data_IF_492439609337
#
_entry.id   IF_492439609337
#
_cell.length_a   1.000
_cell.length_b   1.000
_cell.length_c   1.000
_cell.angle_alpha   90.00
_cell.angle_beta   90.00
_cell.angle_gamma   90.00
#
_symmetry.space_group_name_H-M   'P 1'
#
loop_
_entity.id
_entity.type
_entity.pdbx_description
1 polymer ?
#
# COMPACT_ATOMS: atom_id res chain seq x y z
N UNK A 1 -0.47 10.74 -23.11
CA UNK A 1 -1.89 11.39 -23.19
C UNK A 1 -1.93 12.18 -21.76
N UNK A 2 -2.08 13.13 -21.41
CA UNK A 2 -2.38 13.40 -20.03
C UNK A 2 -2.95 12.92 -19.23
N UNK A 3 -2.53 12.45 -17.41
CA UNK A 3 -3.22 11.74 -16.56
C UNK A 3 -4.69 11.85 -16.49
N UNK A 4 -5.26 11.02 -16.00
CA UNK A 4 -6.92 11.54 -15.65
C UNK A 4 -6.44 11.88 -14.05
N UNK A 5 -5.83 11.59 -13.50
CA UNK A 5 -5.31 11.76 -11.78
C UNK A 5 -4.87 13.16 -11.81
N UNK A 6 -5.60 14.94 -11.01
CA UNK A 6 -4.96 15.56 -10.88
C UNK A 6 -4.53 16.02 -9.84
N UNK A 7 -5.12 15.03 -8.71
CA UNK A 7 -4.20 14.98 -7.26
C UNK A 7 -3.84 13.74 -6.66
N UNK A 8 -2.36 13.41 -7.05
CA UNK A 8 -1.64 12.09 -6.31
C UNK A 8 -1.24 12.51 -5.20
N UNK A 9 -0.91 11.36 -4.80
CA UNK A 9 -0.30 11.02 -3.31
C UNK A 9 0.83 10.26 -3.49
N UNK A 10 1.98 10.09 -2.70
CA UNK A 10 2.17 9.19 -2.05
C UNK A 10 2.64 8.85 -0.82
N UNK A 11 2.20 7.83 -0.63
CA UNK A 11 2.39 7.17 1.17
C UNK A 11 2.88 6.60 1.79
N UNK A 12 3.71 7.35 2.35
CA UNK A 12 5.06 6.53 3.11
C UNK A 12 4.86 6.13 4.25
N UNK A 13 4.36 5.26 5.02
CA UNK A 13 4.63 4.08 6.05
C UNK A 13 6.18 3.71 6.52
N UNK A 14 6.48 4.49 7.52
CA UNK A 14 8.24 4.73 8.37
C UNK A 14 7.83 4.30 9.68
N UNK A 15 8.69 3.42 10.26
CA UNK A 15 8.56 3.15 11.68
C UNK A 15 10.07 2.72 11.68
N UNK A 16 10.94 3.77 12.59
CA UNK A 16 12.39 4.10 13.10
C UNK A 16 13.13 3.51 11.40
N UNK A 17 12.91 4.30 10.65
CA UNK A 17 13.70 4.29 9.32
C UNK A 17 14.31 5.95 9.01
N UNK A 18 14.96 6.72 10.26
CA UNK A 18 15.86 7.82 10.30
C UNK A 18 16.76 7.43 9.27
N UNK A 19 17.56 6.59 8.65
CA UNK A 19 18.64 6.34 7.57
C UNK A 19 18.23 6.21 6.17
N UNK A 20 16.75 5.90 6.04
CA UNK A 20 16.18 6.10 4.74
C UNK A 20 15.13 6.89 3.93
N UNK A 21 14.38 7.39 4.92
CA UNK A 21 12.94 8.26 5.19
C UNK A 21 13.36 9.28 3.99
N UNK A 22 14.32 10.27 4.53
CA UNK A 22 15.12 11.19 3.89
C UNK A 22 15.31 11.28 2.04
N UNK A 23 15.94 9.77 1.81
CA UNK A 23 16.30 9.61 0.74
C UNK A 23 14.99 9.02 -0.19
N UNK A 24 13.93 8.78 0.03
CA UNK A 24 12.57 7.63 -0.40
C UNK A 24 11.91 9.35 -0.66
N UNK A 25 11.94 10.11 -0.26
CA UNK A 25 11.10 11.20 -0.15
C UNK A 25 11.60 12.09 -0.97
N UNK A 26 12.88 12.36 -0.83
CA UNK A 26 13.81 13.30 -1.83
C UNK A 26 13.46 12.40 -3.66
N UNK A 27 13.91 11.28 -3.32
CA UNK A 27 13.83 10.16 -4.83
C UNK A 27 12.33 10.38 -5.25
N UNK A 28 10.90 10.50 -4.77
CA UNK A 28 9.58 10.46 -5.02
C UNK A 28 9.44 11.73 -5.30
N UNK A 29 9.72 12.66 -4.62
CA UNK A 29 9.67 14.31 -5.28
C UNK A 29 10.60 14.60 -6.68
N UNK A 30 11.79 13.75 -6.82
CA UNK A 30 12.44 14.05 -8.24
C UNK A 30 11.76 13.20 -9.92
N UNK A 31 11.12 11.62 -8.83
CA UNK A 31 10.82 11.01 -10.08
C UNK A 31 9.07 11.15 -10.08
N UNK A 32 8.59 11.95 -9.75
CA UNK A 32 7.12 12.32 -9.60
C UNK A 32 7.12 13.29 -9.04
N UNK A 33 7.31 14.65 -9.72
CA UNK A 33 7.11 15.91 -9.06
C UNK A 33 5.74 16.73 -9.16
N UNK A 34 4.28 16.41 -9.23
CA UNK A 34 3.49 16.19 -9.24
C UNK A 34 2.88 15.54 -8.58
N UNK A 35 3.56 14.46 -7.41
CA UNK A 35 3.00 14.06 -5.82
C UNK A 35 3.28 14.63 -5.22
N UNK A 36 2.00 14.83 -3.93
CA UNK A 36 2.48 15.08 -3.02
C UNK A 36 2.82 14.20 -1.88
N UNK A 37 3.65 14.12 -0.89
CA UNK A 37 4.45 13.12 -0.08
C UNK A 37 3.61 13.62 1.12
N UNK A 38 3.41 12.16 1.75
CA UNK A 38 2.80 11.81 2.98
C UNK A 38 3.70 11.04 3.61
N UNK A 39 4.20 11.24 4.76
CA UNK A 39 5.35 9.78 5.89
C UNK A 39 3.83 9.82 6.84
N UNK A 40 4.34 8.59 7.07
CA UNK A 40 3.13 8.32 8.25
C UNK A 40 4.42 7.38 8.95
N UNK A 41 4.78 8.43 10.20
CA UNK A 41 5.64 7.99 10.95
C UNK A 41 4.58 7.36 12.02
N UNK A 42 5.41 6.23 12.10
CA UNK A 42 4.05 5.38 12.70
C UNK A 42 4.90 4.89 14.63
N UNK A 43 4.94 6.19 15.07
CA UNK A 43 5.70 6.24 16.35
C UNK A 43 6.88 5.64 16.68
N UNK A 44 7.68 6.40 15.71
CA UNK A 44 9.07 6.11 15.91
C UNK A 44 9.70 6.67 16.85
N UNK A 45 10.57 6.04 17.41
CA UNK A 45 11.79 6.35 18.50
C UNK A 45 12.78 7.01 18.18
N UNK A 46 13.30 6.89 16.86
CA UNK A 46 14.20 7.60 16.30
C UNK A 46 14.17 9.13 15.34
N UNK A 47 14.93 10.03 14.90
CA UNK A 47 14.66 11.18 14.09
C UNK A 47 13.86 11.11 12.73
N UNK A 48 12.90 9.52 12.35
CA UNK A 48 11.84 9.19 11.10
C UNK A 48 11.66 10.63 10.60
N UNK A 49 10.64 11.28 11.88
CA UNK A 49 9.67 12.41 11.48
C UNK A 49 10.74 13.42 11.16
N UNK A 50 11.49 14.16 11.36
CA UNK A 50 12.11 15.14 11.40
C UNK A 50 12.97 14.72 9.92
N UNK A 51 13.41 13.75 9.71
CA UNK A 51 14.21 13.52 8.59
C UNK A 51 13.13 13.55 7.13
N UNK A 52 12.25 13.27 7.87
CA UNK A 52 10.76 13.25 6.83
C UNK A 52 10.53 14.95 6.17
N UNK A 53 10.35 15.53 7.26
CA UNK A 53 10.39 17.20 6.71
C UNK A 53 10.97 17.61 6.70
N UNK A 54 12.29 17.43 6.62
CA UNK A 54 13.47 18.18 6.22
C UNK A 54 13.53 18.09 4.99
N UNK A 55 13.40 16.26 4.28
CA UNK A 55 13.30 16.21 3.10
C UNK A 55 11.95 16.83 2.23
N UNK A 56 10.94 17.52 2.96
CA UNK A 56 9.94 17.92 2.54
C UNK A 56 8.58 17.54 2.39
N UNK A 57 8.11 16.15 3.08
CA UNK A 57 7.11 15.71 3.54
C UNK A 57 6.34 15.96 4.38
N UNK A 58 4.80 16.34 4.13
CA UNK A 58 3.74 16.11 5.01
C UNK A 58 4.24 14.99 6.18
N UNK A 59 3.83 14.83 7.21
CA UNK A 59 3.85 14.06 8.42
C UNK A 59 3.18 13.96 9.39
N UNK A 60 2.22 12.64 9.42
CA UNK A 60 1.11 12.12 10.38
C UNK A 60 1.97 11.19 11.79
N UNK A 61 2.22 11.84 12.52
CA UNK A 61 3.01 10.81 13.31
C UNK A 61 1.92 10.26 14.14
N UNK A 62 1.53 9.11 14.64
CA UNK A 62 1.08 8.22 15.28
C UNK A 62 1.60 8.27 16.70
N UNK A 63 0.70 7.99 17.67
CA UNK A 63 1.44 8.10 19.24
C UNK A 63 2.26 7.07 19.51
N UNK A 64 1.38 5.71 19.08
CA UNK A 64 2.20 4.75 19.46
C UNK A 64 2.24 3.57 17.72
N UNK A 65 2.99 3.13 17.54
CA UNK A 65 2.84 1.52 16.26
C UNK A 65 1.75 1.47 16.20
N UNK A 66 0.93 1.86 14.95
CA UNK A 66 0.07 1.06 14.89
C UNK A 66 0.22 -0.20 13.94
N UNK A 67 1.46 -0.66 13.93
CA UNK A 67 1.94 -1.70 12.60
C UNK A 67 1.06 -1.31 10.85
N UNK A 68 1.68 -1.50 9.97
CA UNK A 68 1.83 -1.10 8.18
C UNK A 68 -0.13 -1.00 8.33
N UNK A 69 -0.75 -1.60 8.65
CA UNK A 69 -2.31 -1.88 8.23
C UNK A 69 -2.75 -0.09 9.07
N UNK A 70 -2.49 -0.14 9.83
CA UNK A 70 -2.88 1.30 10.86
C UNK A 70 -2.25 2.37 10.25
N UNK A 71 -1.09 2.29 9.70
CA UNK A 71 -0.20 3.59 9.42
C UNK A 71 -1.14 3.85 7.99
N UNK A 72 -1.11 2.55 7.04
CA UNK A 72 -1.40 2.83 5.96
C UNK A 72 -2.96 3.26 5.68
N UNK A 73 -3.96 3.09 6.49
CA UNK A 73 -5.25 3.10 6.45
C UNK A 73 -5.19 4.98 7.11
N UNK A 74 -4.15 4.97 8.24
CA UNK A 74 -4.04 6.74 8.32
C UNK A 74 -3.95 7.74 6.94
N UNK A 75 -2.72 6.98 6.09
CA UNK A 75 -2.57 7.93 4.87
C UNK A 75 -3.90 7.78 3.84
N UNK A 76 -4.88 6.92 3.63
CA UNK A 76 -6.00 6.49 3.16
C UNK A 76 -6.77 7.64 3.84
N UNK A 77 -7.35 7.80 5.17
CA UNK A 77 -7.97 8.71 5.80
C UNK A 77 -7.48 10.18 5.49
N UNK A 78 -6.29 10.49 5.59
CA UNK A 78 -5.49 11.71 4.81
C UNK A 78 -6.03 12.08 3.25
N UNK A 79 -5.44 11.07 2.12
CA UNK A 79 -6.06 10.93 1.15
C UNK A 79 -7.21 11.73 0.45
N UNK A 80 -8.89 10.99 1.83
CA UNK A 80 -9.92 11.15 1.53
C UNK A 80 -10.15 12.14 2.19
N UNK A 81 -10.03 13.11 3.31
CA UNK A 81 -10.22 14.29 3.60
C UNK A 81 -9.61 15.31 2.94
N UNK A 82 -8.43 15.10 2.19
CA UNK A 82 -7.67 15.94 1.55
C UNK A 82 -7.89 16.28 -0.47
N UNK A 83 -8.54 15.48 -0.50
CA UNK A 83 -9.53 15.53 -2.03
C UNK A 83 -8.49 14.77 -3.00
N UNK A 84 -7.52 13.38 -2.33
CA UNK A 84 -6.76 13.29 -3.53
C UNK A 84 -7.55 12.10 -4.44
N UNK A 85 -7.34 12.16 -5.49
CA UNK A 85 -7.65 10.91 -6.20
C UNK A 85 -6.86 9.66 -6.68
N UNK A 86 -5.71 9.86 -6.42
CA UNK A 86 -4.71 8.99 -6.46
C UNK A 86 -3.96 8.69 -5.41
N UNK A 87 -3.56 7.37 -5.00
CA UNK A 87 -2.71 7.61 -3.77
C UNK A 87 -1.15 5.82 -4.25
N UNK A 88 -0.64 6.14 -4.19
CA UNK A 88 0.72 5.28 -4.39
C UNK A 88 1.56 4.90 -2.63
N UNK A 89 1.37 3.99 -2.21
CA UNK A 89 2.10 3.53 -1.11
C UNK A 89 3.64 3.11 -1.91
N UNK A 90 4.66 3.81 -0.53
CA UNK A 90 5.87 3.63 -1.09
C UNK A 90 6.55 3.30 0.11
N UNK A 91 7.50 1.96 0.73
CA UNK A 91 7.34 1.85 1.76
C UNK A 91 8.88 3.15 2.02
N UNK A 92 8.91 3.12 3.48
CA UNK A 92 9.94 4.01 4.14
C UNK A 92 11.75 3.26 4.07
N UNK A 93 11.66 2.37 3.94
CA UNK A 93 12.91 1.56 3.66
C UNK A 93 13.63 1.69 2.29
N UNK A 94 13.35 1.80 1.25
CA UNK A 94 13.72 2.32 0.33
C UNK A 94 13.75 0.99 -0.97
N UNK A 95 13.01 0.04 -0.59
CA UNK A 95 12.93 -1.26 -1.57
C UNK A 95 12.43 -0.70 -2.50
N UNK A 96 10.90 -0.23 -2.57
CA UNK A 96 10.22 0.39 -3.41
C UNK A 96 11.05 1.48 -4.82
N UNK A 97 10.95 1.42 -5.69
CA UNK A 97 11.87 2.02 -6.86
C UNK A 97 10.83 3.27 -7.09
N UNK A 98 10.76 4.45 -6.68
CA UNK A 98 9.99 5.51 -7.10
C UNK A 98 9.83 6.16 -8.41
N UNK A 99 10.80 5.29 -9.05
CA UNK A 99 11.20 5.59 -11.00
C UNK A 99 10.08 4.69 -11.60
N UNK A 100 9.42 3.77 -10.69
CA UNK A 100 8.14 3.01 -11.29
C UNK A 100 6.74 3.27 -11.13
N UNK A 101 6.38 4.33 -10.11
CA UNK A 101 5.17 5.05 -9.55
C UNK A 101 4.09 5.43 -11.45
N UNK A 102 5.18 6.12 -12.07
CA UNK A 102 4.97 6.45 -13.38
C UNK A 102 4.18 4.82 -14.23
N UNK A 103 4.83 4.02 -14.64
CA UNK A 103 4.07 2.47 -14.86
C UNK A 103 2.96 2.45 -14.20
N UNK A 104 2.78 2.00 -13.13
CA UNK A 104 1.78 2.05 -11.83
C UNK A 104 0.67 2.50 -12.90
N UNK A 105 0.93 4.35 -12.82
CA UNK A 105 0.44 5.27 -13.01
C UNK A 105 -0.50 5.10 -14.61
N UNK A 106 0.55 4.82 -15.45
CA UNK A 106 0.04 4.36 -16.83
C UNK A 106 -0.48 3.34 -17.40
N UNK A 107 -0.24 2.26 -16.34
CA UNK A 107 -1.49 0.97 -16.37
C UNK A 107 -2.77 1.42 -15.99
N UNK A 108 -3.05 2.10 -14.71
CA UNK A 108 -4.27 2.88 -14.63
C UNK A 108 -5.15 3.83 -15.08
N UNK A 109 -3.99 4.00 -16.71
CA UNK A 109 -4.69 5.90 -17.51
C UNK A 109 -5.23 4.89 -18.43
N UNK A 110 -4.76 3.64 -18.46
CA UNK A 110 -5.54 2.89 -19.92
C UNK A 110 -6.34 2.08 -19.90
N UNK A 111 -6.66 2.02 -17.91
CA UNK A 111 -7.32 0.53 -17.91
C UNK A 111 -8.67 1.27 -16.73
N UNK A 112 -9.46 2.80 -17.52
CA UNK A 112 -10.29 3.33 -16.50
C UNK A 112 -10.95 1.77 -15.55
N UNK A 113 -11.35 0.63 -15.33
CA UNK A 113 -11.81 -0.23 -15.10
C UNK A 113 -11.38 -0.66 -13.99
N UNK A 114 -10.12 -0.02 -13.76
CA UNK A 114 -8.77 -0.91 -12.48
C UNK A 114 -8.97 0.43 -11.59
N UNK A 115 -8.94 -0.30 -9.90
CA UNK A 115 -9.14 0.65 -9.01
C UNK A 115 -8.13 0.41 -8.63
N UNK A 116 -7.03 -0.48 -8.75
CA UNK A 116 -5.82 -0.86 -8.16
C UNK A 116 -4.73 -1.30 -9.04
N UNK A 117 -3.96 -1.12 -8.97
CA UNK A 117 -2.44 -1.75 -9.79
C UNK A 117 -1.37 -2.04 -8.53
N UNK A 118 -1.18 -3.45 -8.37
CA UNK A 118 0.26 -3.49 -7.97
C UNK A 118 1.07 -3.89 -8.45
N UNK A 119 2.23 -3.38 -7.81
CA UNK A 119 3.70 -3.66 -9.04
C UNK A 119 3.86 -5.21 -8.29
N UNK A 120 4.37 -6.51 -9.14
CA UNK A 120 4.79 -7.54 -9.01
C UNK A 120 6.06 -7.82 -9.46
N UNK A 121 6.83 -8.99 -8.29
CA UNK A 121 7.83 -9.24 -8.28
C UNK A 121 7.83 -10.48 -9.35
N UNK A 122 7.05 -10.85 -9.11
CA UNK A 122 7.12 -12.46 -10.00
C UNK A 122 6.58 -12.26 -11.36
N UNK A 123 5.91 -11.53 -11.72
CA UNK A 123 5.70 -11.50 -13.47
C UNK A 123 6.73 -11.32 -14.03
N UNK A 124 7.02 -11.96 -15.91
CA UNK A 124 7.46 -11.72 -16.81
C UNK A 124 8.37 -10.40 -16.92
N UNK A 125 9.85 -10.15 -16.64
CA UNK A 125 9.62 -8.66 -17.08
C UNK A 125 10.36 -7.79 -15.53
N UNK A 126 10.04 -8.45 -14.51
CA UNK A 126 10.31 -8.41 -13.19
C UNK A 126 11.79 -8.31 -13.07
N UNK A 127 12.36 -7.49 -12.23
CA UNK A 127 13.75 -7.59 -12.15
C UNK A 127 14.45 -7.35 -10.36
N UNK A 128 15.63 -8.10 -9.99
CA UNK A 128 16.21 -7.51 -9.26
C UNK A 128 15.85 -8.30 -7.59
N UNK A 129 14.64 -8.49 -7.48
CA UNK A 129 14.33 -9.55 -6.21
C UNK A 129 14.88 -11.46 -6.18
N UNK A 130 15.66 -11.22 -5.06
CA UNK A 130 15.93 -12.92 -4.95
C UNK A 130 15.12 -13.06 -3.44
N UNK A 131 14.43 -14.56 -3.64
CA UNK A 131 13.49 -15.08 -2.37
C UNK A 131 14.48 -16.96 -2.53
N UNK A 132 14.20 -17.13 -1.26
CA UNK A 132 14.32 -19.00 -0.87
C UNK A 132 13.33 -19.23 -1.51
N UNK A 133 13.83 -21.05 -1.97
CA UNK A 133 13.13 -21.90 -2.55
C UNK A 133 11.69 -21.92 -1.81
N UNK A 134 12.08 -22.05 -0.54
CA UNK A 134 10.81 -22.46 -0.12
C UNK A 134 9.71 -21.28 0.47
N UNK A 135 10.19 -20.00 0.15
CA UNK A 135 9.92 -18.65 0.26
C UNK A 135 8.68 -18.91 -0.90
N UNK A 136 9.25 -18.96 -2.13
CA UNK A 136 8.63 -18.84 -3.60
C UNK A 136 7.65 -19.96 -3.81
N UNK A 137 7.77 -21.28 -3.37
CA UNK A 137 7.00 -21.88 -3.02
C UNK A 137 5.16 -21.66 -2.06
N UNK A 138 5.49 -21.19 -0.86
CA UNK A 138 4.68 -20.24 0.01
C UNK A 138 3.77 -18.91 -1.19
N UNK A 139 4.90 -18.32 -1.20
CA UNK A 139 4.13 -17.38 -2.29
C UNK A 139 2.98 -18.00 -3.62
N UNK A 140 3.75 -18.93 -4.10
CA UNK A 140 2.81 -19.74 -5.32
C UNK A 140 1.58 -20.16 -4.72
N UNK A 141 1.45 -21.10 -3.61
CA UNK A 141 0.25 -21.45 -3.09
C UNK A 141 -0.80 -20.36 -2.82
N UNK A 142 -0.48 -19.26 -2.11
CA UNK A 142 -0.94 -18.02 -2.00
C UNK A 142 -1.93 -17.24 -3.32
N UNK A 143 -0.86 -17.11 -4.11
CA UNK A 143 -1.18 -16.36 -5.00
C UNK A 143 -2.23 -17.61 -6.42
N UNK A 144 -2.00 -18.92 -6.16
CA UNK A 144 -2.70 -19.81 -6.66
C UNK A 144 -4.10 -19.54 -5.87
N UNK A 145 -3.93 -19.50 -4.60
CA UNK A 145 -5.51 -19.57 -3.39
C UNK A 145 -6.14 -18.14 -4.22
N UNK A 146 -5.85 -16.75 -4.00
CA UNK A 146 -5.78 -15.58 -3.76
C UNK A 146 -6.91 -15.73 -5.66
N UNK A 147 -5.67 -16.08 -6.51
CA UNK A 147 -6.00 -16.50 -8.03
C UNK A 147 -7.84 -16.94 -8.33
N UNK A 148 -7.74 -17.84 -7.13
CA UNK A 148 -9.12 -18.40 -7.38
C UNK A 148 -10.11 -18.15 -6.75
N UNK A 149 -10.04 -17.65 -5.83
CA UNK A 149 -10.95 -16.42 -4.70
C UNK A 149 -11.54 -15.53 -5.50
N UNK A 150 -10.32 -14.70 -6.05
CA UNK A 150 -10.99 -13.49 -6.75
C UNK A 150 -11.37 -13.59 -8.08
N UNK A 151 -11.12 -14.65 -8.85
CA UNK A 151 -11.24 -14.85 -10.20
C UNK A 151 -9.87 -14.09 -10.95
N UNK A 152 -9.13 -13.47 -10.89
CA UNK A 152 -8.44 -12.44 -11.39
C UNK A 152 -6.87 -13.56 -10.83
N UNK A 153 -5.83 -13.24 -12.07
CA UNK A 153 -4.16 -13.45 -11.80
C UNK A 153 -3.80 -13.08 -10.63
N UNK A 154 -3.64 -13.13 -9.57
CA UNK A 154 -2.46 -12.63 -8.64
C UNK A 154 -1.19 -13.45 -8.39
N UNK A 155 -0.16 -12.53 -8.57
CA UNK A 155 1.01 -13.21 -8.68
C UNK A 155 1.94 -12.87 -7.62
N UNK A 156 1.92 -11.48 -6.64
CA UNK A 156 2.49 -11.06 -5.51
C UNK A 156 1.70 -10.52 -4.60
N UNK A 157 0.86 -11.58 -3.75
CA UNK A 157 0.06 -11.09 -2.96
C UNK A 157 0.67 -10.68 -1.73
N UNK A 158 1.93 -10.32 -1.93
CA UNK A 158 3.02 -9.64 -0.21
C UNK A 158 3.70 -8.60 -0.49
N UNK A 159 3.38 -7.22 -2.05
CA UNK A 159 3.94 -6.88 -2.75
C UNK A 159 3.07 -5.44 -1.62
N UNK A 160 3.21 -4.24 -1.38
CA UNK A 160 2.83 -3.04 -0.65
C UNK A 160 3.12 -1.97 -2.11
N UNK A 161 4.02 -2.38 -3.14
CA UNK A 161 4.12 -1.36 -3.91
C UNK A 161 2.45 -1.37 -4.87
N UNK A 162 1.63 -0.51 -4.14
CA UNK A 162 0.71 -0.12 -4.95
C UNK A 162 -0.12 0.87 -5.19
N UNK A 163 -0.83 1.38 -6.24
CA UNK A 163 -1.67 2.50 -6.43
C UNK A 163 -2.91 2.47 -6.48
N UNK A 164 -3.66 3.06 -6.10
CA UNK A 164 -5.14 2.90 -5.74
C UNK A 164 -5.95 4.55 -6.66
N UNK A 165 -6.64 4.17 -6.96
CA UNK A 165 -7.99 5.37 -7.12
C UNK A 165 -8.71 6.17 -6.60
N UNK A 166 -9.56 6.92 -6.51
CA UNK A 166 -10.67 7.31 -5.19
C UNK A 166 -11.31 6.41 -4.73
N UNK A 167 -12.03 5.37 -5.51
CA UNK A 167 -12.87 4.41 -4.88
C UNK A 167 -12.13 3.49 -4.03
N UNK A 168 -10.87 3.26 -4.16
CA UNK A 168 -10.01 2.40 -3.04
C UNK A 168 -9.61 3.33 -2.12
N UNK A 169 -9.47 4.65 -2.32
CA UNK A 169 -9.05 5.64 -1.36
C UNK A 169 -10.47 5.64 -0.64
N UNK A 170 -11.80 5.52 -0.92
CA UNK A 170 -12.67 5.99 -0.46
C UNK A 170 -13.09 4.58 0.45
N UNK A 171 -12.81 3.07 -0.09
CA UNK A 171 -12.74 1.72 0.53
C UNK A 171 -11.80 1.69 1.90
N UNK A 172 -10.56 2.07 1.86
CA UNK A 172 -9.70 1.60 2.29
C UNK A 172 -9.47 2.97 3.64
N UNK A 173 -9.95 3.98 3.69
CA UNK A 173 -10.08 5.01 4.55
C UNK A 173 -11.35 4.42 5.16
N UNK A 174 -12.36 4.28 5.00
CA UNK A 174 -13.09 3.12 5.95
C UNK A 174 -13.27 2.28 6.93
N UNK A 175 -12.16 0.74 6.10
CA UNK A 175 -11.84 -0.12 6.38
C UNK A 175 -10.57 -0.70 5.83
N UNK A 176 -9.37 -0.91 6.38
CA UNK A 176 -8.59 -1.44 6.09
C UNK A 176 -8.22 -2.45 7.16
N UNK A 177 -7.19 -3.82 6.22
CA UNK A 177 -6.89 -4.88 7.15
C UNK A 177 -5.85 -4.26 8.00
N UNK A 178 -5.64 -4.83 9.02
CA UNK A 178 -4.67 -4.60 10.08
C UNK A 178 -3.42 -5.84 10.05
N UNK A 179 -3.80 -6.58 10.06
CA UNK A 179 -2.85 -7.61 10.31
C UNK A 179 -1.78 -7.98 9.08
N UNK A 180 -2.66 -8.20 7.62
CA UNK A 180 -2.18 -8.55 6.48
C UNK A 180 -2.51 -7.90 5.51
N UNK A 181 -2.35 -6.75 5.88
CA UNK A 181 -3.24 -5.65 4.85
C UNK A 181 -2.72 -5.90 3.16
N UNK A 182 -2.02 -6.36 2.56
CA UNK A 182 -0.96 -6.81 1.54
C UNK A 182 -2.61 -7.64 0.92
N UNK A 183 -2.60 -8.85 1.18
CA UNK A 183 -3.43 -10.10 0.80
C UNK A 183 -4.74 -9.45 1.41
N UNK A 184 -5.33 -9.06 2.62
CA UNK A 184 -6.48 -9.08 2.58
C UNK A 184 -7.11 -7.62 1.73
N UNK A 185 -6.49 -6.96 1.43
CA UNK A 185 -6.75 -5.82 0.88
C UNK A 185 -7.44 -5.81 -1.00
N UNK A 186 -6.84 -6.99 -1.06
CA UNK A 186 -6.53 -7.72 -2.51
C UNK A 186 -8.18 -8.27 -2.42
N UNK A 187 -8.90 -9.10 -1.42
CA UNK A 187 -9.63 -9.85 -1.15
C UNK A 187 -11.09 -8.73 -0.95
N UNK A 188 -10.90 -7.84 -0.60
CA UNK A 188 -11.40 -7.01 0.35
C UNK A 188 -11.77 -5.83 -1.24
N UNK A 189 -10.95 -5.55 -2.08
CA UNK A 189 -11.65 -5.09 -3.44
C UNK A 189 -12.60 -5.82 -4.20
N UNK A 190 -12.05 -7.06 -3.78
CA UNK A 190 -13.35 -8.12 -5.01
C UNK A 190 -14.22 -8.29 -4.53
N UNK A 191 -14.70 -8.08 -3.21
CA UNK A 191 -15.98 -8.58 -2.63
C UNK A 191 -16.65 -6.95 -2.66
N UNK A 192 -15.74 -5.66 -3.03
CA UNK A 192 -16.30 -4.79 -3.44
C UNK A 192 -16.86 -4.59 -4.69
N UNK A 193 -16.40 -5.59 -5.82
CA UNK A 193 -16.55 -5.51 -6.66
C UNK A 193 -15.09 -4.71 -7.57
N UNK A 194 -14.86 -4.29 -6.68
CA UNK A 194 -13.09 -3.15 -7.14
C UNK A 194 -12.53 -4.09 -8.33
N UNK A 195 -11.69 -3.81 -9.20
CA UNK A 195 -10.98 -4.33 -10.31
C UNK A 195 -9.34 -3.98 -9.77
N UNK A 196 -8.91 -5.29 -9.65
CA UNK A 196 -6.88 -4.52 -9.70
C UNK A 196 -6.48 -5.63 -10.44
N UNK A 197 -5.75 -4.97 -10.56
CA UNK A 197 -4.25 -5.52 -12.29
C UNK A 197 -3.08 -5.92 -10.92
N UNK A 198 -1.85 -6.05 -11.62
CA UNK A 198 -0.46 -6.47 -11.47
C UNK A 198 0.45 -5.92 -12.69
N UNK A 199 1.55 -5.46 -12.41
CA UNK A 199 2.37 -5.28 -13.12
C UNK A 199 3.65 -5.46 -12.91
N UNK A 200 4.83 -5.84 -13.94
CA UNK A 200 5.85 -6.19 -13.64
C UNK A 200 6.66 -4.79 -13.03
N UNK A 201 7.31 -5.29 -12.08
CA UNK A 201 7.93 -3.64 -11.32
C UNK A 201 9.84 -4.33 -11.13
N UNK A 202 10.36 -3.47 -11.16
CA UNK A 202 11.96 -3.52 -10.55
C UNK A 202 12.11 -3.39 -9.08
N UNK A 203 12.66 -4.23 -7.89
CA UNK A 203 12.49 -4.08 -6.47
C UNK A 203 14.19 -4.08 -6.28
N UNK A 204 14.47 -2.90 -5.42
CA UNK A 204 15.77 -3.10 -5.08
C UNK A 204 16.11 -4.11 -3.66
N UNK A 205 17.34 -4.15 -3.15
CA UNK A 205 17.35 -4.56 -2.12
C UNK A 205 17.61 -3.78 -1.23
N UNK A 206 17.16 -3.74 0.27
CA UNK A 206 17.02 -2.88 1.57
C UNK A 206 17.98 -2.38 1.98
N UNK A 207 18.39 -1.39 2.17
CA UNK A 207 19.09 -0.17 2.36
C UNK A 207 19.54 -0.63 3.92
N UNK A 208 18.79 -1.07 4.37
CA UNK A 208 18.96 -1.31 5.74
C UNK A 208 18.13 -1.93 6.78
N UNK A 209 18.21 -2.09 8.12
CA UNK A 209 17.25 -2.66 8.78
C UNK A 209 16.99 -4.08 9.26
N UNK A 210 15.99 -4.95 9.83
CA UNK A 210 16.07 -5.98 9.90
C UNK A 210 14.62 -6.52 9.80
N UNK A 211 14.35 -7.70 8.17
CA UNK A 211 13.70 -7.97 7.98
C UNK A 211 12.68 -8.71 9.51
N UNK A 212 11.37 -8.17 9.38
CA UNK A 212 9.54 -8.31 10.20
C UNK A 212 9.74 -9.99 10.53
N UNK A 213 10.08 -10.82 9.46
CA UNK A 213 9.49 -12.14 9.05
C UNK A 213 10.63 -12.68 8.67
N UNK A 214 11.43 -13.49 9.78
CA UNK A 214 12.73 -14.36 9.46
C UNK A 214 12.32 -16.36 10.04
N UNK A 215 12.73 -16.70 8.93
CA UNK A 215 13.14 -18.12 9.28
C UNK A 215 11.74 -19.55 9.46
N UNK A 216 11.55 -19.73 10.47
CA UNK A 216 10.48 -21.26 10.66
C UNK A 216 8.66 -20.32 11.08
N UNK A 217 9.21 -18.84 11.15
CA UNK A 217 7.74 -18.59 11.52
C UNK A 217 6.95 -17.84 10.54
N UNK A 218 7.61 -18.18 9.26
CA UNK A 218 7.32 -18.17 7.84
C UNK A 218 6.07 -18.95 7.22
N UNK A 219 6.07 -19.97 7.60
CA UNK A 219 5.16 -21.69 7.63
C UNK A 219 3.96 -20.67 8.60
N UNK A 220 4.08 -20.34 10.06
CA UNK A 220 2.95 -20.01 10.70
C UNK A 220 2.06 -18.79 10.59
N UNK A 221 2.90 -17.81 10.18
CA UNK A 221 2.25 -16.87 9.63
C UNK A 221 1.44 -16.84 8.29
N UNK A 222 2.00 -17.65 7.05
CA UNK A 222 0.71 -18.21 6.05
C UNK A 222 -0.30 -18.97 6.18
N UNK A 223 0.23 -19.68 7.74
CA UNK A 223 -1.34 -20.87 8.30
C UNK A 223 -2.36 -19.38 8.48
N UNK A 224 -1.57 -18.62 9.57
CA UNK A 224 -2.85 -17.10 9.93
C UNK A 224 -3.40 -16.21 8.61
N UNK A 225 -2.54 -15.87 7.59
CA UNK A 225 -3.26 -15.14 6.70
C UNK A 225 -4.11 -16.10 6.10
N UNK A 226 -4.09 -17.43 5.93
CA UNK A 226 -4.79 -18.33 5.07
C UNK A 226 -6.05 -18.21 6.18
N UNK A 227 -6.24 -18.32 7.71
CA UNK A 227 -7.26 -18.23 8.35
C UNK A 227 -7.72 -16.49 8.28
N UNK A 228 -7.23 -15.86 8.19
CA UNK A 228 -7.50 -14.51 7.75
C UNK A 228 -7.99 -14.87 7.08
N UNK A 229 -7.94 -14.84 5.78
CA UNK A 229 -8.70 -14.66 4.36
C UNK A 229 -10.23 -15.89 4.67
N UNK A 230 -9.69 -16.84 5.29
CA UNK A 230 -10.84 -17.61 4.76
C UNK A 230 -12.11 -17.09 5.60
N UNK A 231 -11.36 -16.50 7.05
CA UNK A 231 -12.53 -15.62 7.90
C UNK A 231 -13.03 -14.78 7.24
N UNK A 232 -12.36 -13.76 6.66
CA UNK A 232 -12.51 -12.88 6.25
C UNK A 232 -13.55 -12.85 4.92
N UNK A 233 -13.62 -14.11 4.36
CA UNK A 233 -14.39 -14.25 3.23
C UNK A 233 -16.03 -14.48 4.15
N UNK A 234 -16.24 -14.90 5.24
CA UNK A 234 -17.51 -15.03 6.10
C UNK A 234 -17.83 -13.90 6.66
N UNK A 235 -17.00 -12.75 6.25
CA UNK A 235 -17.86 -11.37 7.53
C UNK A 235 -18.44 -10.92 6.37
N UNK A 236 -19.69 -10.57 7.47
CA UNK A 236 -20.70 -9.75 6.42
C UNK A 236 -20.54 -8.33 5.38
N UNK A 237 -20.75 -8.05 4.58
CA UNK A 237 -20.62 -7.13 3.44
C UNK A 237 -21.13 -5.81 4.98
N UNK A 238 -20.48 -4.98 5.07
CA UNK A 238 -20.79 -3.39 5.26
C UNK A 238 -22.01 -2.82 4.21
N UNK A 239 -22.82 -2.61 4.58
CA UNK A 239 -23.84 -2.41 3.47
C UNK A 239 -22.94 -0.88 3.08
N UNK A 240 -22.81 -0.45 1.76
CA UNK A 240 -22.42 1.00 1.90
C UNK A 240 -23.64 1.18 0.90
N UNK A 241 -24.43 2.04 1.46
CA UNK A 241 -25.22 2.99 0.64
C UNK A 241 -24.65 3.88 0.55
N UNK A 242 -24.63 4.34 -1.08
CA UNK A 242 -24.54 5.82 -2.02
C UNK A 242 -25.27 6.80 -0.95
N UNK A 243 -24.42 7.38 -0.11
CA UNK A 243 -24.86 8.86 -0.47
C UNK A 243 -25.67 8.85 1.26
N UNK A 244 -25.16 9.32 2.08
CA UNK A 244 -25.26 10.04 3.03
C UNK A 244 -23.67 10.95 3.93
N UNK A 245 -23.29 12.44 3.43
CA UNK A 245 -22.09 13.10 3.42
C UNK A 245 -22.88 13.76 4.64
N UNK A 246 -22.65 13.08 5.55
CA UNK A 246 -22.62 14.09 7.38
C UNK A 246 -22.29 15.38 7.00
N UNK A 247 -22.34 16.20 7.58
CA UNK A 247 -22.00 17.39 7.31
C UNK A 247 -20.76 17.93 8.61
N UNK A 248 -19.76 17.54 8.53
CA UNK A 248 -18.73 17.89 9.35
C UNK A 248 -19.15 19.42 9.75
N UNK A 249 -19.82 19.25 10.99
CA UNK A 249 -19.58 20.70 11.67
C UNK A 249 -18.31 21.03 12.21
N UNK A 250 -17.03 22.06 11.68
CA UNK A 250 -16.54 22.84 12.37
C UNK A 250 -17.11 23.60 13.30
N UNK A 251 -17.14 22.83 14.95
CA UNK A 251 -16.82 23.32 16.40
C UNK A 251 -16.45 22.69 17.02
N UNK A 252 -14.77 23.02 16.88
CA UNK A 252 -13.87 23.27 18.24
C UNK A 252 -12.09 23.58 17.64
N UNK A 253 -12.32 24.80 17.52
CA UNK A 253 -10.58 25.96 17.73
C UNK A 253 -11.17 26.60 18.78
N UNK A 254 -10.18 26.02 19.89
CA UNK A 254 -9.63 27.09 21.01
C UNK A 254 -8.72 26.26 21.39
#
# INVERSE_FOLDING_TARGET
>A
MPSRFHKPLAIVPAYNEEAAVSGVVAEIRRSCPDFDVLVIDDGSTDATSDEARAAGAAVVRAPFNLGIGGAMQCGYVYALERGYDLAVQVDGDGQHDPGQIAHLREHLDRNPELHMVTGSRFIEGAAGYRSSAARRVGIRIFSSLLSMITRQPITDPTSGFRMTTRHGIELFARDYPHDYPEVEAVVMLHHHRLRSAEVPVTMRARAGGRSSIAGHWSAFYMIKVLLAVLVGMFRARPSVEPGESAPVTAEHAL
#
